data_IF_257070479002
#
_entry.id   IF_257070479002
#
_cell.length_a   1.000
_cell.length_b   1.000
_cell.length_c   1.000
_cell.angle_alpha   90.00
_cell.angle_beta   90.00
_cell.angle_gamma   90.00
#
_symmetry.space_group_name_H-M   'P 1'
#
loop_
_entity.id
_entity.type
_entity.pdbx_description
1 polymer ?
#
# COMPACT_ATOMS: atom_id res chain seq x y z
N UNK A 1 14.78 21.70 0.74
CA UNK A 1 13.55 22.56 -0.28
C UNK A 1 14.06 22.39 -2.12
N UNK A 2 13.46 21.10 -2.09
CA UNK A 2 12.73 21.03 -4.02
C UNK A 2 11.92 21.80 -4.28
N UNK A 3 11.95 22.61 -4.79
CA UNK A 3 10.73 23.06 -5.67
C UNK A 3 10.65 21.59 -6.23
N UNK A 4 9.04 21.38 -5.67
CA UNK A 4 7.69 20.94 -6.89
C UNK A 4 7.82 21.53 -8.01
N UNK A 5 8.39 21.07 -9.28
CA UNK A 5 8.29 21.29 -10.91
C UNK A 5 6.44 21.21 -10.88
N UNK A 6 6.01 21.96 -10.72
CA UNK A 6 4.44 21.59 -11.00
C UNK A 6 4.40 21.73 -12.37
N UNK A 7 4.54 20.86 -13.32
CA UNK A 7 4.27 21.32 -14.63
C UNK A 7 3.01 21.83 -14.65
N UNK A 8 2.52 23.44 -14.96
CA UNK A 8 1.56 23.88 -15.20
C UNK A 8 1.33 23.12 -17.25
N UNK A 9 0.69 22.04 -17.10
CA UNK A 9 -0.07 21.89 -18.26
C UNK A 9 -0.48 22.89 -18.92
N UNK A 10 -0.23 23.39 -19.67
CA UNK A 10 -1.28 24.49 -20.61
C UNK A 10 -1.66 23.76 -21.27
N UNK A 11 -3.21 23.31 -21.13
CA UNK A 11 -3.74 22.44 -22.09
C UNK A 11 -3.47 23.08 -23.82
N UNK A 12 -3.41 21.65 -24.73
CA UNK A 12 -3.05 22.25 -25.91
C UNK A 12 -4.04 23.30 -26.87
N UNK A 13 -3.95 23.73 -28.07
CA UNK A 13 -5.00 25.09 -28.59
C UNK A 13 -5.92 24.13 -29.06
N UNK A 14 -5.85 23.19 -29.66
CA UNK A 14 -6.52 22.32 -30.63
C UNK A 14 -7.22 20.54 -29.89
N UNK A 15 -8.52 21.20 -29.50
CA UNK A 15 -9.17 19.81 -29.12
C UNK A 15 -9.75 19.12 -30.48
N UNK A 16 -9.19 18.07 -30.89
CA UNK A 16 -9.37 17.50 -31.58
C UNK A 16 -10.81 16.07 -31.06
N UNK A 17 -11.87 16.27 -31.54
CA UNK A 17 -12.76 14.99 -31.53
C UNK A 17 -12.41 14.06 -32.16
N UNK A 18 -11.88 12.96 -31.55
CA UNK A 18 -11.45 11.60 -32.34
C UNK A 18 -12.55 10.91 -32.21
N UNK A 19 -12.82 10.62 -33.59
CA UNK A 19 -14.20 8.92 -33.64
C UNK A 19 -14.46 8.27 -32.59
N UNK A 20 -15.52 7.79 -32.11
CA UNK A 20 -15.65 7.03 -30.91
C UNK A 20 -15.33 7.65 -29.35
N UNK A 21 -15.52 8.58 -29.16
CA UNK A 21 -15.10 9.48 -28.10
C UNK A 21 -15.88 9.14 -26.84
N UNK A 22 -17.01 8.59 -27.01
CA UNK A 22 -18.02 7.93 -26.30
C UNK A 22 -18.47 5.90 -26.71
N UNK A 23 -17.95 5.51 -25.60
CA UNK A 23 -18.66 3.82 -26.05
C UNK A 23 -19.71 3.41 -24.94
N UNK A 24 -19.95 2.47 -24.95
CA UNK A 24 -21.00 1.76 -23.82
C UNK A 24 -20.59 0.29 -24.64
N UNK A 25 -20.32 -0.21 -22.94
CA UNK A 25 -20.15 -1.99 -22.66
C UNK A 25 -21.59 -1.98 -21.85
N UNK A 26 -22.05 -3.78 -21.84
CA UNK A 26 -22.78 -4.43 -20.78
C UNK A 26 -22.04 -5.39 -20.00
N UNK A 27 -21.96 -4.76 -18.25
CA UNK A 27 -20.89 -5.21 -17.71
C UNK A 27 -21.26 -6.49 -17.56
N UNK A 28 -22.52 -6.68 -17.82
CA UNK A 28 -23.04 -8.08 -17.50
C UNK A 28 -22.10 -9.23 -18.63
N UNK A 29 -22.27 -8.95 -20.00
CA UNK A 29 -21.96 -9.79 -21.11
C UNK A 29 -20.31 -9.11 -20.78
N UNK A 30 -19.40 -8.31 -20.47
CA UNK A 30 -18.09 -8.29 -20.50
C UNK A 30 -17.61 -7.30 -19.12
N UNK A 31 -17.80 -8.56 -18.24
CA UNK A 31 -17.33 -8.12 -16.62
C UNK A 31 -15.99 -7.93 -16.67
N UNK A 32 -14.79 -8.01 -17.73
CA UNK A 32 -13.85 -7.65 -17.56
C UNK A 32 -13.43 -6.80 -18.31
N UNK A 33 -12.70 -5.67 -17.92
CA UNK A 33 -12.34 -4.22 -18.47
C UNK A 33 -10.55 -4.25 -18.13
N UNK A 34 -10.38 -3.77 -19.95
CA UNK A 34 -9.29 -3.87 -20.26
C UNK A 34 -9.03 -2.16 -21.11
N UNK A 35 -7.96 -1.40 -20.28
CA UNK A 35 -8.00 -0.19 -20.62
C UNK A 35 -6.46 -0.27 -21.10
N UNK A 36 -6.26 0.36 -22.27
CA UNK A 36 -4.60 0.06 -22.91
C UNK A 36 -4.21 1.43 -23.83
N UNK A 37 -3.20 2.37 -22.89
CA UNK A 37 -2.70 3.16 -23.49
C UNK A 37 -1.21 2.57 -24.42
N UNK A 38 -1.00 3.00 -25.79
CA UNK A 38 0.03 2.72 -26.02
C UNK A 38 0.57 4.05 -27.18
N UNK A 39 2.51 4.09 -27.54
CA UNK A 39 3.13 5.07 -27.95
C UNK A 39 2.98 6.51 -26.89
N UNK A 40 3.43 7.48 -27.80
CA UNK A 40 3.74 8.61 -26.85
C UNK A 40 2.10 9.52 -26.49
N UNK A 41 1.60 9.02 -25.60
CA UNK A 41 0.73 9.15 -24.97
C UNK A 41 1.05 9.82 -23.96
N UNK A 42 0.02 11.05 -23.02
CA UNK A 42 0.25 11.03 -21.39
C UNK A 42 -1.75 11.81 -21.09
N UNK A 43 -2.14 11.08 -19.82
CA UNK A 43 -2.96 11.55 -19.45
C UNK A 43 -3.90 11.55 -18.18
N UNK A 44 -5.30 11.18 -18.26
CA UNK A 44 -6.13 10.85 -16.98
C UNK A 44 -6.85 9.37 -17.35
N UNK A 45 -6.93 9.13 -16.43
CA UNK A 45 -8.26 8.30 -16.17
C UNK A 45 -9.23 8.00 -14.88
N UNK A 46 -10.32 8.19 -15.26
CA UNK A 46 -10.89 8.51 -13.90
C UNK A 46 -12.06 7.44 -13.71
N UNK A 47 -12.34 6.43 -12.56
CA UNK A 47 -13.09 5.42 -12.72
C UNK A 47 -14.28 5.59 -11.51
N UNK A 48 -15.34 6.08 -12.61
CA UNK A 48 -16.86 6.35 -11.42
C UNK A 48 -17.64 5.47 -11.16
N UNK A 49 -18.40 4.74 -10.24
CA UNK A 49 -19.38 4.06 -10.24
C UNK A 49 -20.56 5.05 -9.94
N UNK A 50 -21.49 5.51 -10.19
CA UNK A 50 -22.80 6.20 -10.60
C UNK A 50 -23.82 6.12 -9.97
N UNK A 51 -24.21 6.06 -9.17
CA UNK A 51 -26.17 5.97 -8.92
C UNK A 51 -26.61 6.99 -9.49
N UNK A 52 -26.64 8.07 -10.33
CA UNK A 52 -27.45 9.16 -11.13
C UNK A 52 -27.73 8.72 -12.36
N UNK A 53 -27.64 7.43 -12.86
CA UNK A 53 -27.62 6.78 -13.95
C UNK A 53 -28.26 5.54 -13.85
N UNK A 54 -29.73 5.18 -14.62
CA UNK A 54 -30.70 4.33 -14.46
C UNK A 54 -29.95 3.50 -16.00
N UNK A 55 -29.15 3.50 -16.94
CA UNK A 55 -28.61 2.74 -17.40
C UNK A 55 -28.05 1.83 -17.04
N UNK A 56 -28.29 0.37 -17.47
CA UNK A 56 -27.74 -0.75 -16.98
C UNK A 56 -26.29 -1.07 -18.21
N UNK A 57 -25.78 -0.11 -18.73
CA UNK A 57 -24.47 -0.06 -19.87
C UNK A 57 -23.53 0.62 -19.26
N UNK A 58 -22.13 0.25 -19.04
CA UNK A 58 -20.94 0.88 -18.56
C UNK A 58 -21.01 1.79 -19.72
N UNK A 59 -20.15 3.36 -19.91
CA UNK A 59 -19.81 4.23 -20.57
C UNK A 59 -18.37 4.30 -20.35
N UNK A 60 -17.62 4.74 -21.45
CA UNK A 60 -16.47 4.94 -21.79
C UNK A 60 -16.35 6.38 -21.93
N UNK A 61 -16.15 7.43 -21.72
CA UNK A 61 -16.03 8.86 -22.65
C UNK A 61 -14.56 9.22 -22.59
N UNK A 62 -14.28 9.63 -23.35
CA UNK A 62 -12.82 9.86 -24.01
C UNK A 62 -12.40 11.38 -24.73
N UNK A 63 -11.98 12.04 -24.05
CA UNK A 63 -11.38 13.59 -25.00
C UNK A 63 -10.06 13.64 -25.48
N UNK A 64 -9.90 13.91 -26.15
CA UNK A 64 -7.80 13.79 -27.01
C UNK A 64 -7.75 15.61 -27.45
N UNK A 65 -6.87 15.95 -26.89
CA UNK A 65 -5.98 17.07 -27.15
C UNK A 65 -4.62 16.69 -27.91
N UNK A 66 -4.92 17.45 -29.15
CA UNK A 66 -3.77 17.50 -29.94
C UNK A 66 -3.05 18.55 -30.20
N UNK A 67 -1.88 18.68 -29.89
CA UNK A 67 -0.95 20.15 -30.06
C UNK A 67 -0.34 20.24 -31.55
N UNK A 68 -0.28 19.12 -32.37
CA UNK A 68 0.14 19.27 -33.48
C UNK A 68 -0.61 18.52 -34.53
N UNK A 69 -0.81 19.29 -35.49
CA UNK A 69 -2.16 18.97 -36.72
C UNK A 69 -1.84 17.53 -37.22
N UNK A 70 -0.83 17.23 -37.36
CA UNK A 70 0.23 15.98 -38.00
C UNK A 70 -0.06 15.20 -37.44
N UNK A 71 -0.23 15.29 -35.89
CA UNK A 71 -0.30 13.83 -34.77
C UNK A 71 -1.56 13.21 -35.29
N UNK A 72 -2.63 14.04 -35.79
CA UNK A 72 -4.11 13.44 -35.44
C UNK A 72 -4.79 12.53 -36.08
N UNK A 73 -3.85 12.11 -37.27
CA UNK A 73 -3.96 10.96 -38.29
C UNK A 73 -3.86 9.43 -37.39
N UNK A 74 -2.24 9.48 -36.67
CA UNK A 74 -1.98 8.44 -35.96
C UNK A 74 -2.35 8.52 -34.71
N UNK A 75 -3.55 9.22 -33.91
CA UNK A 75 -4.22 8.78 -32.69
C UNK A 75 -6.06 7.90 -33.17
N UNK A 76 -5.40 6.96 -32.36
CA UNK A 76 -6.94 6.01 -32.80
C UNK A 76 -7.39 5.49 -31.39
N UNK A 77 -8.65 5.52 -31.20
CA UNK A 77 -9.40 4.86 -30.52
C UNK A 77 -9.76 3.53 -30.72
N UNK A 78 -9.56 2.46 -30.06
CA UNK A 78 -10.08 1.41 -30.60
C UNK A 78 -10.97 0.66 -29.48
N UNK A 79 -12.05 -0.25 -29.95
CA UNK A 79 -12.61 -0.97 -28.99
C UNK A 79 -12.86 -2.66 -29.03
N UNK A 80 -12.68 -3.51 -28.38
CA UNK A 80 -12.81 -4.76 -29.08
C UNK A 80 -13.52 -5.15 -27.62
N UNK A 81 -14.40 -6.92 -28.16
CA UNK A 81 -15.47 -7.43 -27.34
C UNK A 81 -14.96 -9.35 -27.68
N UNK A 82 -14.01 -9.38 -26.87
CA UNK A 82 -13.88 -10.88 -26.70
C UNK A 82 -13.62 -11.82 -25.67
N UNK A 83 -14.25 -12.58 -25.20
CA UNK A 83 -14.08 -13.93 -24.36
C UNK A 83 -14.60 -13.06 -22.93
N UNK A 84 -15.78 -12.46 -23.35
CA UNK A 84 -16.15 -11.81 -21.83
C UNK A 84 -15.10 -10.30 -21.46
N UNK A 85 -14.53 -9.90 -22.12
CA UNK A 85 -13.47 -8.76 -22.32
C UNK A 85 -13.95 -7.49 -22.92
N UNK A 86 -14.17 -6.17 -22.74
CA UNK A 86 -13.87 -5.06 -23.21
C UNK A 86 -12.78 -4.13 -23.28
N UNK A 87 -12.10 -4.44 -23.86
CA UNK A 87 -10.75 -3.65 -24.11
C UNK A 87 -11.02 -2.28 -24.68
N UNK A 88 -10.34 -1.26 -24.40
CA UNK A 88 -10.30 -0.27 -24.85
C UNK A 88 -9.04 0.15 -25.14
N UNK A 89 -8.61 0.53 -26.26
CA UNK A 89 -7.43 1.25 -26.22
C UNK A 89 -7.11 2.39 -27.10
N UNK A 90 -6.75 3.51 -26.53
CA UNK A 90 -5.78 4.78 -26.85
C UNK A 90 -4.49 4.41 -27.76
N UNK A 91 -4.53 4.99 -28.92
CA UNK A 91 -3.45 4.64 -29.61
C UNK A 91 -2.64 5.95 -29.54
N UNK A 92 -1.26 6.60 -29.77
CA UNK A 92 -1.03 7.07 -30.17
C UNK A 92 0.95 6.93 -31.11
N UNK A 93 0.99 8.51 -31.58
CA UNK A 93 2.48 8.20 -32.38
C UNK A 93 3.53 6.77 -31.61
N UNK A 94 4.45 6.73 -32.24
CA UNK A 94 5.96 5.98 -31.80
C UNK A 94 6.96 6.34 -31.96
N UNK A 95 6.66 7.82 -32.70
CA UNK A 95 8.12 8.51 -33.27
C UNK A 95 8.86 9.40 -32.02
N UNK A 96 9.92 9.61 -32.35
CA UNK A 96 10.89 10.06 -30.92
C UNK A 96 10.58 11.88 -30.94
N UNK A 97 9.53 12.18 -30.99
CA UNK A 97 8.63 13.40 -30.41
C UNK A 97 7.94 13.75 -29.22
N UNK A 98 7.84 14.90 -28.52
CA UNK A 98 7.34 15.43 -27.19
C UNK A 98 5.71 15.17 -27.31
N UNK A 99 5.41 14.96 -26.37
CA UNK A 99 3.85 14.50 -25.62
C UNK A 99 3.18 15.51 -26.01
N UNK A 100 2.28 15.66 -26.98
CA UNK A 100 2.32 16.08 -27.62
C UNK A 100 0.33 16.20 -27.79
N UNK A 101 -0.20 14.86 -26.95
CA UNK A 101 -1.22 14.34 -26.82
C UNK A 101 -1.66 14.15 -25.91
N UNK A 102 -2.85 14.81 -25.15
CA UNK A 102 -3.07 14.25 -23.50
C UNK A 102 -4.63 13.86 -24.30
N UNK A 103 -4.94 12.97 -22.75
CA UNK A 103 -6.27 12.24 -23.55
C UNK A 103 -6.82 12.36 -21.70
N UNK A 104 -8.23 12.47 -21.78
CA UNK A 104 -9.51 12.56 -20.63
C UNK A 104 -9.78 10.97 -20.70
N UNK A 105 -9.77 10.38 -19.90
CA UNK A 105 -11.07 9.05 -19.63
C UNK A 105 -11.92 8.86 -18.47
N UNK A 106 -12.94 9.06 -19.10
CA UNK A 106 -14.12 8.60 -17.63
C UNK A 106 -14.45 7.20 -18.09
N UNK A 107 -14.66 6.59 -16.81
CA UNK A 107 -14.78 5.17 -16.87
C UNK A 107 -16.16 5.29 -16.02
N UNK A 108 -17.09 5.09 -16.68
CA UNK A 108 -18.43 5.16 -15.32
C UNK A 108 -19.11 3.77 -15.84
N UNK A 109 -19.44 3.46 -14.46
CA UNK A 109 -19.91 2.01 -13.98
C UNK A 109 -21.58 1.74 -13.52
N UNK A 110 -22.54 1.19 -13.62
CA UNK A 110 -23.63 1.46 -13.45
C UNK A 110 -23.78 1.29 -11.78
N UNK A 111 -24.44 1.83 -11.16
CA UNK A 111 -24.70 1.37 -9.62
C UNK A 111 -24.97 0.55 -9.23
N UNK A 112 -26.49 -0.02 -10.54
CA UNK A 112 -26.56 -1.25 -10.45
C UNK A 112 -25.72 -2.52 -10.50
N UNK A 113 -24.95 -1.94 -11.06
CA UNK A 113 -23.45 -3.16 -11.29
C UNK A 113 -22.77 -3.31 -9.71
N UNK A 114 -22.97 -4.11 -9.29
CA UNK A 114 -22.02 -4.29 -7.95
C UNK A 114 -21.02 -5.28 -8.16
N UNK A 115 -20.89 -6.06 -8.98
CA UNK A 115 -19.90 -6.77 -9.17
C UNK A 115 -19.05 -7.04 -10.67
N UNK A 116 -17.60 -6.81 -10.68
CA UNK A 116 -16.93 -7.02 -12.04
C UNK A 116 -15.83 -7.81 -11.75
N UNK A 117 -15.63 -8.53 -12.77
CA UNK A 117 -14.72 -9.64 -13.34
C UNK A 117 -12.85 -9.04 -12.70
N UNK A 118 -12.48 -9.11 -13.78
CA UNK A 118 -11.16 -8.90 -13.98
C UNK A 118 -10.73 -7.20 -14.52
N UNK A 119 -10.02 -6.04 -13.90
CA UNK A 119 -9.83 -4.57 -13.81
C UNK A 119 -8.13 -4.67 -14.65
N UNK A 120 -7.83 -4.26 -15.75
CA UNK A 120 -6.79 -4.10 -15.89
C UNK A 120 -6.31 -3.03 -16.64
N UNK A 121 -5.26 -1.81 -16.40
CA UNK A 121 -4.30 -0.77 -16.73
C UNK A 121 -3.49 -0.70 -17.09
N UNK A 122 -3.35 -0.64 -18.33
CA UNK A 122 -1.76 -0.52 -19.07
C UNK A 122 -2.08 0.65 -19.18
N UNK A 123 -1.19 2.10 -18.98
CA UNK A 123 -1.55 3.15 -19.35
C UNK A 123 -0.55 4.51 -19.13
N UNK A 124 1.18 3.88 -19.82
CA UNK A 124 1.91 4.89 -19.44
C UNK A 124 1.93 6.15 -19.45
N UNK A 125 2.53 7.22 -17.98
CA UNK A 125 2.38 9.12 -18.69
C UNK A 125 0.66 8.88 -18.40
N UNK A 126 0.20 8.21 -17.35
CA UNK A 126 -1.46 8.37 -17.33
C UNK A 126 -1.70 8.13 -15.80
N UNK A 127 -2.87 9.64 -14.98
CA UNK A 127 -2.58 9.76 -14.07
C UNK A 127 -4.05 8.40 -13.85
N UNK A 128 -4.66 8.18 -12.54
CA UNK A 128 -5.36 7.27 -12.38
C UNK A 128 -6.09 7.99 -11.34
N UNK A 129 -7.74 7.98 -11.13
CA UNK A 129 -8.37 8.70 -10.03
C UNK A 129 -9.91 7.28 -9.93
N UNK A 130 -10.07 7.46 -9.07
CA UNK A 130 -11.48 7.36 -8.58
C UNK A 130 -12.62 7.71 -7.48
N UNK A 131 -13.76 7.63 -7.86
CA UNK A 131 -14.58 8.11 -6.83
C UNK A 131 -16.31 7.00 -6.77
N UNK A 132 -16.03 6.86 -5.36
CA UNK A 132 -17.48 6.38 -5.33
C UNK A 132 -17.25 4.67 -5.46
N UNK A 133 -16.36 3.79 -5.38
CA UNK A 133 -16.03 2.73 -5.56
C UNK A 133 -16.24 1.17 -4.74
N UNK A 134 -17.04 2.22 -3.12
CA UNK A 134 -17.42 1.34 -2.44
C UNK A 134 -17.87 0.03 -2.44
N UNK A 135 -18.95 0.32 -3.29
CA UNK A 135 -20.12 -0.69 -3.68
C UNK A 135 -20.20 -1.68 -4.92
N UNK A 136 -18.70 -1.82 -5.56
CA UNK A 136 -18.18 -2.31 -6.49
C UNK A 136 -17.10 -3.16 -6.21
N UNK A 137 -17.16 -4.40 -6.51
CA UNK A 137 -16.74 -5.48 -6.04
C UNK A 137 -15.92 -6.26 -7.45
N UNK A 138 -14.23 -5.95 -7.28
CA UNK A 138 -13.80 -6.75 -8.78
C UNK A 138 -13.07 -7.99 -8.14
N UNK A 139 -13.10 -8.64 -8.98
CA UNK A 139 -11.56 -10.31 -8.47
C UNK A 139 -10.45 -9.62 -8.74
N UNK A 140 -10.31 -9.16 -9.98
CA UNK A 140 -8.28 -8.66 -9.64
C UNK A 140 -8.49 -7.32 -10.12
N UNK A 141 -7.72 -6.63 -10.10
CA UNK A 141 -6.87 -5.39 -10.55
C UNK A 141 -5.96 -5.06 -10.65
N UNK A 142 -5.30 -4.74 -11.95
CA UNK A 142 -4.36 -5.26 -12.14
C UNK A 142 -3.77 -4.00 -13.02
N UNK A 143 -2.87 -2.40 -12.38
CA UNK A 143 -2.97 -1.21 -12.59
C UNK A 143 -1.53 -1.65 -12.96
N UNK A 144 -0.50 -1.09 -14.43
CA UNK A 144 0.79 -0.44 -14.25
C UNK A 144 0.69 1.05 -15.24
N UNK A 145 1.20 2.06 -14.66
CA UNK A 145 1.75 3.32 -15.24
C UNK A 145 3.20 3.72 -15.25
N UNK A 146 3.44 4.66 -15.94
CA UNK A 146 4.88 5.51 -15.18
C UNK A 146 4.54 6.86 -15.32
N UNK A 147 5.38 7.68 -14.01
CA UNK A 147 5.48 8.97 -14.41
C UNK A 147 4.25 9.66 -14.01
N UNK A 148 3.18 8.85 -13.80
CA UNK A 148 1.80 9.33 -13.32
C UNK A 148 1.10 9.10 -11.87
N UNK A 149 0.38 10.01 -10.90
CA UNK A 149 -0.07 9.26 -9.35
C UNK A 149 -1.58 8.60 -9.82
N UNK A 150 -1.18 7.54 -9.16
CA UNK A 150 -2.15 6.78 -8.58
C UNK A 150 -3.61 7.41 -7.66
N UNK A 151 -4.75 7.77 -7.36
CA UNK A 151 -5.39 8.24 -6.78
C UNK A 151 -6.69 7.32 -6.29
N UNK A 152 -7.10 6.40 -5.39
CA UNK A 152 -7.57 5.50 -5.43
C UNK A 152 -8.39 5.59 -4.25
N UNK A 153 -9.76 6.18 -4.38
CA UNK A 153 -10.69 5.88 -3.37
C UNK A 153 -11.64 4.61 -3.05
N UNK A 154 -10.99 3.66 -1.95
CA UNK A 154 -12.23 2.38 -1.49
C UNK A 154 -12.51 1.47 -2.66
N UNK A 155 -11.08 0.99 -3.39
CA UNK A 155 -11.53 0.19 -4.17
C UNK A 155 -11.14 -1.64 -3.76
N UNK A 156 -12.30 -2.14 -3.57
CA UNK A 156 -12.36 -3.63 -3.05
C UNK A 156 -12.29 -4.60 -4.05
N UNK A 157 -11.44 -5.46 -3.88
CA UNK A 157 -11.39 -6.63 -5.17
C UNK A 157 -10.76 -8.19 -4.08
N UNK A 158 -10.55 -9.20 -4.84
CA UNK A 158 -10.12 -9.80 -4.06
C UNK A 158 -8.72 -10.27 -4.37
N UNK A 159 -7.74 -9.46 -5.15
CA UNK A 159 -6.63 -9.10 -5.62
C UNK A 159 -6.10 -7.59 -6.24
N UNK A 160 -5.47 -6.74 -5.86
CA UNK A 160 -4.87 -6.01 -6.30
C UNK A 160 -3.54 -5.38 -6.33
N UNK A 161 -3.13 -5.31 -7.28
CA UNK A 161 -1.15 -5.20 -7.64
C UNK A 161 -1.32 -3.81 -8.79
N UNK A 162 -1.25 -2.71 -8.11
CA UNK A 162 -0.58 -1.57 -8.94
C UNK A 162 1.05 -0.92 -8.63
N UNK A 163 1.44 -1.03 -9.99
CA UNK A 163 2.92 -0.53 -10.70
C UNK A 163 2.90 0.78 -11.14
N UNK A 164 3.78 1.50 -10.43
CA UNK A 164 4.13 2.26 -11.00
C UNK A 164 5.49 2.74 -11.12
N UNK A 165 6.44 3.01 -12.11
CA UNK A 165 7.51 3.91 -12.23
C UNK A 165 8.50 5.06 -10.76
N UNK A 166 7.39 6.23 -11.39
CA UNK A 166 8.07 7.62 -10.57
C UNK A 166 7.02 8.38 -9.98
N UNK A 167 5.91 7.79 -9.60
CA UNK A 167 4.78 8.43 -8.95
C UNK A 167 4.25 7.92 -8.30
N UNK A 168 3.42 8.76 -7.02
CA UNK A 168 2.68 8.49 -5.51
C UNK A 168 1.46 7.09 -5.98
N UNK A 169 1.25 6.33 -5.32
CA UNK A 169 0.49 5.41 -4.66
C UNK A 169 -0.48 5.78 -3.45
N UNK A 170 -1.72 6.20 -4.04
CA UNK A 170 -2.40 6.76 -2.59
C UNK A 170 -3.80 6.12 -2.84
N UNK A 171 -4.43 5.89 -1.47
CA UNK A 171 -5.26 4.93 -1.04
C UNK A 171 -6.23 4.53 -0.65
N UNK A 172 -7.29 3.82 -0.36
CA UNK A 172 -8.18 2.99 0.36
C UNK A 172 -7.88 2.07 -0.37
N UNK A 173 -7.71 0.57 0.11
CA UNK A 173 -7.85 -0.81 -0.21
C UNK A 173 -8.31 -2.25 0.08
N UNK A 174 -9.08 -2.46 -0.24
CA UNK A 174 -9.76 -3.27 0.59
C UNK A 174 -9.77 -4.83 -0.13
N UNK A 175 -8.87 -5.71 -0.12
CA UNK A 175 -8.63 -7.13 -0.56
C UNK A 175 -7.40 -8.45 0.47
N UNK A 176 -7.95 -9.21 -0.21
CA UNK A 176 -7.18 -10.74 0.59
C UNK A 176 -5.53 -10.63 -0.47
N UNK A 177 -5.13 -9.98 -1.43
CA UNK A 177 -4.09 -9.78 -1.87
C UNK A 177 -3.69 -8.59 -2.53
N UNK A 178 -2.62 -7.90 -1.89
CA UNK A 178 -2.31 -6.51 -2.13
C UNK A 178 -0.61 -6.27 -2.01
N UNK A 179 -0.47 -6.08 -3.90
CA UNK A 179 0.79 -5.46 -3.98
C UNK A 179 0.72 -4.25 -4.95
N UNK A 180 1.58 -3.22 -3.68
CA UNK A 180 2.25 -1.58 -4.57
C UNK A 180 3.11 -1.87 -3.85
N UNK A 181 3.84 -1.35 -5.78
CA UNK A 181 5.45 -1.02 -6.09
C UNK A 181 5.58 0.51 -6.77
N UNK A 182 6.46 0.53 -6.43
CA UNK A 182 6.87 1.98 -7.15
C UNK A 182 8.41 2.02 -7.10
N UNK A 183 8.88 3.11 -8.02
CA UNK A 183 10.75 3.20 -7.72
C UNK A 183 10.86 4.49 -6.93
N UNK A 184 10.27 5.62 -7.33
CA UNK A 184 10.50 7.00 -6.72
C UNK A 184 8.86 7.47 -5.92
N UNK A 185 8.17 7.15 -6.17
CA UNK A 185 6.98 7.54 -5.89
C UNK A 185 7.10 7.24 -4.20
N UNK A 186 5.85 8.21 -3.45
CA UNK A 186 5.38 7.68 -2.31
C UNK A 186 4.17 6.67 -2.26
N UNK A 187 4.53 5.95 -0.86
CA UNK A 187 2.92 4.91 -0.80
C UNK A 187 2.36 5.50 0.33
N UNK A 188 0.92 5.87 0.00
CA UNK A 188 0.55 5.86 1.37
C UNK A 188 -0.84 5.16 1.24
N UNK A 189 -1.41 4.43 1.81
CA UNK A 189 -2.57 3.28 1.84
C UNK A 189 -3.21 3.00 3.33
N UNK A 190 -4.36 3.34 3.18
CA UNK A 190 -5.03 2.68 4.38
C UNK A 190 -5.41 0.88 3.65
N UNK A 191 -5.36 -0.12 4.35
CA UNK A 191 -5.78 -1.30 3.81
C UNK A 191 -6.42 -2.11 4.70
N UNK A 192 -7.73 -2.98 3.99
CA UNK A 192 -8.35 -3.64 4.52
C UNK A 192 -8.16 -4.85 3.99
N UNK A 193 -7.62 -5.97 5.30
CA UNK A 193 -7.14 -6.77 4.31
C UNK A 193 -8.39 -7.98 4.76
N UNK A 194 -8.54 -8.90 3.99
CA UNK A 194 -10.00 -10.06 4.17
C UNK A 194 -8.97 -11.02 3.52
N UNK A 195 -9.85 -12.29 3.99
CA UNK A 195 -9.55 -13.49 3.45
C UNK A 195 -9.83 -13.67 1.74
N UNK A 196 -8.89 -14.12 1.59
CA UNK A 196 -8.77 -14.10 -0.42
C UNK A 196 -9.96 -15.44 -0.47
N UNK A 197 -10.59 -15.20 -1.52
CA UNK A 197 -11.22 -16.50 -1.98
C UNK A 197 -10.76 -17.55 -2.87
N UNK A 198 -9.23 -17.63 -2.77
CA UNK A 198 -8.82 -18.77 -2.97
C UNK A 198 -8.18 -20.01 -1.90
N UNK A 199 -8.57 -18.94 -0.19
CA UNK A 199 -8.56 -19.95 0.91
C UNK A 199 -6.83 -20.27 1.74
N UNK A 200 -6.08 -18.85 0.79
CA UNK A 200 -4.70 -18.97 1.17
C UNK A 200 -4.82 -17.99 2.50
N UNK A 201 -2.92 -18.07 3.32
CA UNK A 201 -2.82 -16.42 3.77
C UNK A 201 -2.89 -15.77 3.06
N UNK A 202 -3.40 -14.16 3.47
CA UNK A 202 -3.77 -12.86 2.98
C UNK A 202 -2.37 -12.50 2.94
N UNK A 203 -1.78 -11.44 1.64
CA UNK A 203 -0.34 -11.15 1.47
C UNK A 203 -0.76 -9.70 1.12
N UNK A 204 0.23 -9.23 1.81
CA UNK A 204 0.56 -7.51 1.89
C UNK A 204 1.92 -7.25 1.52
N UNK A 205 2.06 -6.54 -0.19
CA UNK A 205 3.60 -6.66 -0.23
C UNK A 205 4.05 -4.78 -0.91
N UNK A 206 4.52 -4.53 -0.49
CA UNK A 206 4.95 -2.66 -0.81
C UNK A 206 6.41 -2.82 -0.90
N UNK A 207 6.80 -2.18 -1.74
CA UNK A 207 8.12 -1.60 -2.01
C UNK A 207 8.00 -0.19 -2.99
N UNK A 208 9.02 0.24 -2.97
CA UNK A 208 9.54 1.83 -3.14
C UNK A 208 11.18 1.90 -3.11
N UNK A 209 11.72 2.58 -4.22
CA UNK A 209 13.07 2.35 -3.48
C UNK A 209 13.32 3.66 -2.76
N UNK A 210 13.13 4.72 -3.49
CA UNK A 210 13.22 5.96 -2.95
C UNK A 210 12.56 6.98 -2.19
N UNK A 211 11.47 6.84 -1.72
CA UNK A 211 10.59 7.75 -1.11
C UNK A 211 9.71 6.85 -0.24
N UNK A 212 9.02 7.68 0.71
CA UNK A 212 8.24 7.51 1.79
C UNK A 212 7.22 6.15 1.73
N UNK A 213 7.03 5.28 2.71
CA UNK A 213 5.91 4.33 2.72
C UNK A 213 5.39 4.70 4.14
N UNK A 214 4.06 4.92 3.62
CA UNK A 214 2.70 5.35 5.19
C UNK A 214 1.94 4.53 4.67
N UNK A 215 1.42 3.32 5.70
CA UNK A 215 0.69 2.59 6.10
C UNK A 215 0.10 2.12 6.98
N UNK A 216 -1.62 2.47 7.20
CA UNK A 216 -2.11 1.80 7.92
C UNK A 216 -3.23 0.16 7.45
N UNK A 217 -2.54 -0.29 8.32
CA UNK A 217 -3.46 -1.89 7.98
C UNK A 217 -4.53 -2.46 8.81
N UNK A 218 -5.80 -2.42 8.55
CA UNK A 218 -6.49 -3.16 9.69
C UNK A 218 -6.93 -5.09 8.69
N UNK A 219 -6.16 -5.60 9.45
CA UNK A 219 -6.35 -7.18 8.77
C UNK A 219 -7.21 -7.64 10.12
N UNK A 220 -8.26 -7.44 10.75
CA UNK A 220 -9.04 -8.38 11.71
C UNK A 220 -9.82 -8.76 10.96
N UNK A 221 -10.49 -8.51 10.28
CA UNK A 221 -10.95 -9.90 8.86
C UNK A 221 -10.26 -11.08 8.56
N UNK A 222 -9.09 -11.20 8.90
CA UNK A 222 -8.34 -12.61 8.11
C UNK A 222 -8.65 -13.42 8.95
N UNK A 223 -8.48 -14.43 8.37
CA UNK A 223 -8.85 -15.79 9.51
C UNK A 223 -7.70 -16.89 9.15
N UNK A 224 -6.77 -16.85 8.11
CA UNK A 224 -5.58 -17.46 8.08
C UNK A 224 -4.32 -16.95 8.10
N UNK A 225 -4.70 -15.72 9.11
CA UNK A 225 -3.32 -14.83 9.47
C UNK A 225 -2.73 -14.03 7.95
N UNK A 226 -1.82 -13.24 8.07
CA UNK A 226 -1.05 -11.96 7.61
C UNK A 226 0.31 -12.43 7.27
N UNK A 227 0.69 -12.29 5.88
CA UNK A 227 1.82 -12.39 5.56
C UNK A 227 2.07 -10.96 4.67
N UNK A 228 3.19 -10.09 5.62
CA UNK A 228 3.26 -8.49 5.01
C UNK A 228 4.78 -8.16 4.68
N UNK A 229 5.21 -7.73 3.84
CA UNK A 229 6.23 -6.74 3.63
C UNK A 229 6.61 -5.74 2.93
N UNK A 230 7.09 -5.02 4.10
CA UNK A 230 7.25 -3.48 3.54
C UNK A 230 8.87 -3.43 3.30
N UNK A 231 9.27 -2.75 1.99
CA UNK A 231 10.46 -2.40 1.37
C UNK A 231 10.72 -1.10 1.19
N UNK A 232 11.75 -0.28 1.52
CA UNK A 232 12.56 0.69 0.84
C UNK A 232 13.76 0.66 0.97
N UNK A 233 14.23 1.48 -0.09
CA UNK A 233 16.43 1.88 0.18
C UNK A 233 16.49 2.73 0.94
N UNK A 234 15.62 4.38 0.29
CA UNK A 234 16.01 5.36 1.02
C UNK A 234 14.80 5.74 1.81
N UNK A 235 13.73 5.84 1.69
CA UNK A 235 12.66 6.29 2.16
C UNK A 235 12.26 5.87 3.73
N UNK A 236 11.58 7.21 4.33
CA UNK A 236 10.61 6.26 5.58
C UNK A 236 10.01 5.29 5.47
N UNK A 237 9.72 4.38 6.50
CA UNK A 237 8.82 3.40 6.33
C UNK A 237 8.02 3.83 7.66
N UNK A 238 6.27 4.05 7.16
CA UNK A 238 5.73 4.52 9.03
C UNK A 238 4.55 3.57 8.26
N UNK A 239 4.28 2.78 9.79
CA UNK A 239 3.94 1.51 9.19
C UNK A 239 2.64 0.85 10.77
N UNK A 240 1.51 1.23 10.71
CA UNK A 240 0.07 1.03 11.62
C UNK A 240 -0.25 -0.69 10.99
N UNK A 241 -0.29 -1.12 12.25
CA UNK A 241 -0.92 -2.99 12.05
C UNK A 241 -1.35 -3.06 13.02
N UNK A 242 -3.33 -3.62 12.65
CA UNK A 242 -4.28 -3.87 13.68
C UNK A 242 -4.57 -5.20 13.44
N UNK A 243 -4.09 -6.49 14.12
CA UNK A 243 -4.69 -7.99 13.67
C UNK A 243 -5.73 -8.44 14.64
N UNK A 244 -6.85 -9.13 13.81
CA UNK A 244 -7.76 -9.92 14.29
C UNK A 244 -6.79 -11.48 14.39
N UNK A 245 -7.84 -12.36 15.66
CA UNK A 245 -8.23 -13.62 15.51
C UNK A 245 -7.46 -14.40 14.27
N UNK A 246 -6.90 -15.09 14.22
CA UNK A 246 -6.42 -16.37 13.22
C UNK A 246 -5.88 -17.79 13.19
N UNK A 247 -6.21 -18.00 12.80
CA UNK A 247 -6.00 -20.20 12.94
C UNK A 247 -5.01 -20.02 12.29
N UNK A 248 -3.73 -19.32 11.87
CA UNK A 248 -2.44 -19.27 11.04
C UNK A 248 -1.45 -18.40 11.39
N UNK A 249 -0.10 -18.24 12.15
CA UNK A 249 0.68 -17.27 12.14
C UNK A 249 0.31 -15.98 11.13
N UNK A 250 0.98 -14.99 11.64
CA UNK A 250 1.25 -13.59 10.90
C UNK A 250 3.04 -13.47 10.92
N UNK A 251 3.24 -12.74 10.12
CA UNK A 251 4.23 -12.32 9.52
C UNK A 251 4.40 -10.95 9.25
N UNK A 252 5.21 -9.92 9.83
CA UNK A 252 5.19 -8.45 9.60
C UNK A 252 6.56 -8.12 9.22
N UNK A 253 6.99 -8.25 8.38
CA UNK A 253 8.21 -7.29 8.17
C UNK A 253 8.13 -6.35 7.48
N UNK A 254 9.77 -4.98 7.61
CA UNK A 254 9.79 -3.92 7.29
C UNK A 254 10.84 -4.11 7.24
N UNK A 255 11.74 -3.29 6.29
CA UNK A 255 13.02 -3.70 5.55
C UNK A 255 13.28 -2.36 4.68
N UNK A 256 14.51 -1.76 5.68
CA UNK A 256 14.61 0.01 4.85
C UNK A 256 16.29 -0.16 4.79
N UNK A 257 17.31 0.51 3.70
CA UNK A 257 18.47 0.52 3.45
C UNK A 257 18.65 1.78 4.60
N UNK A 258 18.34 2.77 4.12
CA UNK A 258 19.25 3.74 4.78
C UNK A 258 17.91 4.44 5.76
N UNK A 259 16.54 4.83 5.78
CA UNK A 259 15.95 5.57 5.99
C UNK A 259 15.19 5.09 7.10
N UNK A 260 14.27 5.61 7.92
CA UNK A 260 13.46 4.91 9.25
C UNK A 260 12.41 4.30 8.99
N UNK A 261 12.75 3.59 9.91
CA UNK A 261 11.03 2.43 10.56
C UNK A 261 10.26 3.06 11.75
N UNK A 262 9.50 3.47 11.26
CA UNK A 262 8.41 3.77 12.48
C UNK A 262 7.30 2.47 12.54
N UNK A 263 7.20 1.57 13.51
CA UNK A 263 6.74 0.17 13.57
C UNK A 263 5.45 0.41 14.90
N UNK A 264 4.35 0.26 14.57
CA UNK A 264 3.21 0.29 15.38
C UNK A 264 2.21 -0.83 14.67
N UNK A 265 2.51 -1.80 15.94
CA UNK A 265 1.47 -3.63 15.74
C UNK A 265 0.85 -3.44 17.06
N UNK A 266 -0.99 -3.48 16.71
CA UNK A 266 -1.94 -4.16 17.92
C UNK A 266 -2.18 -5.75 17.21
N UNK A 267 -1.96 -6.20 18.13
CA UNK A 267 -2.00 -8.16 18.08
C UNK A 267 -2.64 -8.64 19.25
N UNK A 268 -3.49 -7.94 20.03
CA UNK A 268 -3.90 -8.16 21.43
C UNK A 268 -5.10 -8.92 21.46
N UNK A 269 -5.33 -8.81 20.06
CA UNK A 269 -6.93 -9.71 19.58
C UNK A 269 -6.11 -11.16 19.15
N UNK A 270 -5.22 -11.46 19.12
CA UNK A 270 -5.16 -12.39 17.96
C UNK A 270 -4.65 -14.00 18.65
N UNK A 271 -4.14 -14.28 19.47
CA UNK A 271 -3.87 -15.60 19.91
C UNK A 271 -3.27 -16.32 19.15
N UNK A 272 -3.08 -16.33 17.89
CA UNK A 272 -1.87 -16.87 16.90
C UNK A 272 -0.51 -16.69 17.14
N UNK A 273 0.69 -17.39 16.70
CA UNK A 273 2.09 -17.03 16.45
C UNK A 273 2.60 -15.69 15.47
N UNK A 274 2.96 -15.00 16.21
CA UNK A 274 3.49 -13.75 14.89
C UNK A 274 4.88 -13.68 15.04
N UNK A 275 5.41 -13.42 13.84
CA UNK A 275 6.57 -12.99 13.92
C UNK A 275 6.55 -11.58 13.28
N UNK A 276 7.58 -10.88 13.60
CA UNK A 276 7.81 -9.53 13.58
C UNK A 276 9.38 -9.45 13.44
N UNK A 277 9.50 -8.60 11.94
CA UNK A 277 10.85 -8.59 11.33
C UNK A 277 11.05 -7.22 11.25
N UNK A 278 11.90 -6.14 11.42
CA UNK A 278 12.62 -4.99 11.03
C UNK A 278 14.18 -4.84 10.98
N UNK A 279 14.38 -4.71 9.70
CA UNK A 279 15.72 -4.81 9.41
C UNK A 279 16.36 -3.22 8.64
N UNK A 280 17.54 -2.38 9.53
CA UNK A 280 17.67 -1.14 8.49
C UNK A 280 19.03 -1.29 8.68
N UNK A 281 20.13 -0.55 7.59
CA UNK A 281 21.30 -0.63 7.82
C UNK A 281 21.69 0.94 8.68
N UNK A 282 21.05 2.06 7.71
CA UNK A 282 21.48 3.74 8.09
C UNK A 282 20.50 4.34 8.90
N UNK A 283 19.37 4.07 9.08
CA UNK A 283 18.15 4.13 9.66
C UNK A 283 17.99 4.10 11.16
N UNK A 284 16.90 4.94 11.96
CA UNK A 284 16.51 4.90 12.74
C UNK A 284 15.43 3.43 12.83
N UNK A 285 15.31 2.40 14.01
CA UNK A 285 14.35 1.51 14.12
C UNK A 285 13.18 2.26 15.44
N UNK A 286 11.95 2.44 15.42
CA UNK A 286 11.04 2.40 16.71
C UNK A 286 10.19 1.75 16.25
N UNK A 287 9.68 0.87 17.62
CA UNK A 287 8.90 -0.62 17.13
C UNK A 287 8.08 -0.76 18.48
N UNK A 288 6.86 -0.16 18.58
CA UNK A 288 6.02 -0.23 19.50
C UNK A 288 4.81 -1.49 19.37
N UNK A 289 5.10 -2.66 19.87
CA UNK A 289 4.55 -4.03 19.61
C UNK A 289 3.46 -4.15 20.91
N UNK A 290 2.17 -4.67 20.49
CA UNK A 290 1.34 -5.03 21.75
C UNK A 290 1.03 -6.61 21.64
N UNK A 291 1.75 -7.12 22.29
CA UNK A 291 0.95 -9.00 22.24
C UNK A 291 1.07 -9.60 23.66
N UNK A 292 -0.21 -10.15 23.59
CA UNK A 292 -0.92 -10.56 25.07
C UNK A 292 -0.19 -11.78 25.23
N UNK A 293 -0.52 -12.19 26.31
CA UNK A 293 0.83 -13.02 27.47
C UNK A 293 0.75 -14.51 27.06
N UNK A 294 -0.72 -15.09 26.11
CA UNK A 294 -0.56 -16.32 25.70
C UNK A 294 0.29 -16.21 24.20
N UNK A 295 0.27 -15.70 23.94
CA UNK A 295 0.64 -15.42 22.34
C UNK A 295 2.08 -15.66 21.80
N UNK A 296 2.28 -17.14 21.20
CA UNK A 296 3.89 -17.25 20.60
C UNK A 296 4.25 -15.89 19.75
N UNK A 297 5.21 -15.17 20.15
CA UNK A 297 5.75 -14.27 19.56
C UNK A 297 7.45 -14.30 19.52
N UNK A 298 8.00 -14.22 17.91
CA UNK A 298 9.05 -13.81 17.49
C UNK A 298 9.69 -12.39 16.89
N UNK A 299 10.00 -11.98 17.87
CA UNK A 299 10.87 -10.55 17.17
C UNK A 299 12.19 -10.18 17.33
N UNK A 300 12.42 -9.84 15.54
CA UNK A 300 13.46 -9.55 15.79
C UNK A 300 14.16 -8.41 14.89
N UNK A 301 14.91 -7.31 15.27
CA UNK A 301 15.22 -6.03 14.67
C UNK A 301 16.98 -5.87 14.96
N UNK A 302 17.25 -5.48 13.23
CA UNK A 302 18.74 -5.45 13.05
C UNK A 302 18.96 -4.10 12.72
N UNK A 303 20.03 -3.80 13.16
CA UNK A 303 20.18 -2.08 12.83
C UNK A 303 21.85 -2.50 12.63
N UNK A 304 22.76 -1.40 11.82
CA UNK A 304 23.81 -0.85 11.98
C UNK A 304 24.59 -0.01 12.54
N UNK A 305 23.75 1.45 11.89
CA UNK A 305 24.71 2.36 12.32
C UNK A 305 23.22 3.49 13.10
N UNK A 306 22.19 3.27 13.04
CA UNK A 306 21.14 4.28 13.71
C UNK A 306 20.53 3.27 15.10
N UNK A 307 20.09 3.67 15.82
CA UNK A 307 19.77 3.88 16.97
C UNK A 307 17.96 2.99 16.96
N UNK A 308 17.84 1.83 17.67
CA UNK A 308 17.25 0.94 17.75
C UNK A 308 16.55 1.22 19.25
N UNK A 309 14.68 1.52 19.36
CA UNK A 309 13.95 1.42 20.08
C UNK A 309 12.67 0.67 19.97
N UNK A 310 12.40 -0.77 20.92
CA UNK A 310 11.41 -1.61 20.64
C UNK A 310 10.83 -1.51 22.12
N UNK A 311 9.82 -0.79 22.03
CA UNK A 311 8.14 -1.06 23.00
C UNK A 311 7.89 -2.02 23.30
N UNK A 312 7.35 -2.66 24.00
CA UNK A 312 6.89 -4.24 24.44
C UNK A 312 5.78 -4.02 25.13
N UNK A 313 4.53 -4.60 25.29
CA UNK A 313 3.98 -4.25 26.74
C UNK A 313 4.18 -5.29 27.74
N UNK A 314 4.05 -4.95 29.33
CA UNK A 314 3.79 -5.37 29.99
C UNK A 314 3.53 -6.77 30.23
N UNK A 315 2.44 -7.52 29.19
CA UNK A 315 1.94 -8.70 29.12
C UNK A 315 2.83 -9.89 28.48
N UNK A 316 4.10 -9.08 27.68
CA UNK A 316 4.84 -10.12 27.09
C UNK A 316 5.34 -10.69 28.09
N UNK A 317 5.60 -12.34 27.65
CA UNK A 317 6.50 -13.25 28.40
C UNK A 317 7.71 -14.19 27.70
N UNK A 318 8.83 -13.98 27.87
CA UNK A 318 9.66 -14.87 27.19
C UNK A 318 10.96 -14.01 27.37
N UNK A 319 12.24 -14.51 26.37
CA UNK A 319 13.07 -14.36 26.60
C UNK A 319 13.84 -12.78 25.61
N UNK A 320 14.68 -12.25 25.83
CA UNK A 320 14.55 -11.01 24.88
C UNK A 320 16.32 -11.27 25.10
N UNK A 321 17.36 -10.84 24.48
CA UNK A 321 18.64 -10.45 24.07
C UNK A 321 19.20 -9.37 23.32
N UNK A 322 19.64 -8.32 23.70
CA UNK A 322 20.14 -7.13 23.00
C UNK A 322 21.57 -7.20 22.67
N UNK A 323 21.81 -6.98 21.75
CA UNK A 323 23.63 -7.12 21.23
C UNK A 323 23.82 -5.67 20.18
N UNK A 324 25.00 -5.07 20.70
CA UNK A 324 25.72 -4.08 20.07
C UNK A 324 27.36 -4.19 19.53
N UNK A 325 27.97 -3.90 18.92
CA UNK A 325 29.06 -3.73 19.01
C UNK A 325 30.13 -2.72 19.65
N UNK A 326 29.67 -1.85 19.25
CA UNK A 326 29.92 -0.39 19.44
C UNK A 326 29.64 0.25 20.21
N UNK A 327 28.29 0.12 21.26
CA UNK A 327 27.59 0.96 21.49
C UNK A 327 27.03 0.42 23.18
N UNK A 328 25.81 0.91 23.99
CA UNK A 328 25.00 0.72 24.91
C UNK A 328 23.84 -0.12 24.51
N UNK A 329 23.25 -1.45 25.42
CA UNK A 329 22.09 -1.50 25.59
C UNK A 329 21.42 -1.19 26.57
N UNK A 330 20.46 -0.93 26.76
CA UNK A 330 19.81 -0.75 27.45
C UNK A 330 17.88 -2.12 27.43
N UNK A 331 17.44 -2.24 29.15
CA UNK A 331 16.50 -2.97 29.08
C UNK A 331 15.83 -1.95 30.21
N UNK A 332 14.44 -1.85 30.33
CA UNK A 332 13.58 -1.17 30.98
C UNK A 332 12.26 -2.33 31.23
N UNK A 333 11.56 -2.28 32.51
CA UNK A 333 10.48 -2.98 33.06
C UNK A 333 11.07 -3.41 34.25
N UNK A 334 8.95 -3.76 34.73
CA UNK A 334 9.39 -4.88 36.15
C UNK A 334 9.74 -6.21 35.75
N UNK A 335 9.82 -7.06 36.26
CA UNK A 335 10.25 -8.85 36.27
C UNK A 335 11.15 -9.06 35.40
N UNK A 336 12.20 -8.31 35.37
CA UNK A 336 13.19 -8.65 34.59
C UNK A 336 14.14 -9.94 35.50
N UNK A 337 14.67 -10.41 34.79
CA UNK A 337 16.04 -11.50 35.16
C UNK A 337 16.91 -11.42 34.28
N UNK A 338 17.77 -10.98 34.42
CA UNK A 338 18.79 -11.15 33.59
C UNK A 338 19.98 -12.45 33.80
N UNK A 339 20.37 -12.64 32.41
CA UNK A 339 21.24 -14.06 32.57
C UNK A 339 22.97 -13.57 32.27
N UNK A 340 22.76 -12.05 30.95
CA UNK A 340 24.16 -11.56 30.60
C UNK A 340 23.69 -10.15 31.17
N UNK A 341 24.14 -9.20 31.73
CA UNK A 341 23.36 -7.42 32.05
C UNK A 341 25.17 -6.67 31.86
N UNK A 342 25.66 -7.24 30.36
CA UNK A 342 27.17 -5.94 30.44
C UNK A 342 26.71 -4.69 29.67
N UNK A 343 27.64 -3.77 29.33
CA UNK A 343 26.62 -2.37 28.88
C UNK A 343 26.56 -2.59 27.31
N UNK A 344 27.06 -3.47 26.55
CA UNK A 344 26.83 -3.88 25.13
C UNK A 344 25.98 -4.89 24.78
N UNK A 345 25.86 -6.03 25.84
CA UNK A 345 25.11 -7.43 25.20
C UNK A 345 24.42 -7.39 27.02
N UNK A 346 23.18 -7.47 26.61
CA UNK A 346 22.02 -7.87 27.73
C UNK A 346 21.46 -9.02 27.37
N UNK A 347 20.74 -9.89 28.08
CA UNK A 347 19.85 -11.21 27.54
C UNK A 347 19.32 -11.74 28.74
N UNK A 348 17.78 -12.29 28.78
CA UNK A 348 17.59 -12.74 29.89
C UNK A 348 15.66 -13.14 29.67
N UNK A 349 15.19 -12.89 30.52
CA UNK A 349 14.05 -13.57 30.66
C UNK A 349 12.70 -11.93 31.08
N UNK A 350 11.56 -12.17 30.82
CA UNK A 350 10.45 -11.20 31.52
C UNK A 350 9.67 -12.10 31.69
N UNK A 351 9.13 -12.75 33.45
CA UNK A 351 8.71 -13.68 33.03
C UNK A 351 9.08 -14.76 32.33
N UNK A 352 7.59 -15.73 32.89
CA UNK A 352 7.90 -17.24 31.79
C UNK A 352 6.58 -17.28 30.71
N UNK A 353 7.31 -17.66 29.34
CA UNK A 353 6.75 -17.69 28.36
C UNK A 353 7.50 -17.95 27.20
N UNK A 354 6.85 -18.40 26.03
CA UNK A 354 7.62 -19.35 24.94
C UNK A 354 7.80 -17.68 23.49
N UNK A 355 7.28 -16.74 24.22
CA UNK A 355 8.31 -15.29 23.68
C UNK A 355 9.61 -14.91 23.41
N UNK A 356 10.32 -14.66 22.29
CA UNK A 356 11.50 -14.35 22.19
C UNK A 356 11.38 -12.97 21.50
N UNK A 357 12.76 -11.88 22.04
CA UNK A 357 13.24 -11.04 21.48
C UNK A 357 14.27 -10.72 21.52
N UNK A 358 14.47 -10.79 20.19
CA UNK A 358 15.84 -9.98 19.79
C UNK A 358 16.29 -9.17 19.09
N UNK A 359 16.71 -7.78 19.30
CA UNK A 359 17.58 -6.96 19.61
C UNK A 359 19.25 -6.69 18.72
N UNK A 360 19.56 -6.32 17.55
CA UNK A 360 21.04 -6.27 16.72
C UNK A 360 21.69 -5.15 16.41
N UNK A 361 22.35 -4.28 16.67
CA UNK A 361 22.61 -3.32 16.10
C UNK A 361 24.09 -3.52 16.32
N UNK A 362 25.39 -2.55 15.54
CA UNK A 362 26.75 -2.89 15.13
C UNK A 362 27.47 -0.89 16.39
N UNK A 363 27.02 -0.20 16.12
CA UNK A 363 27.35 0.97 16.17
C UNK A 363 26.55 1.88 16.61
N UNK A 364 25.11 1.35 17.26
CA UNK A 364 24.27 2.19 17.89
C UNK A 364 23.36 1.54 19.06
N UNK A 365 22.78 2.38 20.05
CA UNK A 365 22.42 2.44 21.24
C UNK A 365 21.13 0.79 20.72
N UNK A 366 21.12 -0.07 21.21
CA UNK A 366 19.72 -0.55 21.38
C UNK A 366 18.63 -0.57 22.76
N UNK A 367 17.67 -0.05 23.06
CA UNK A 367 16.65 0.12 23.99
C UNK A 367 15.57 -0.88 23.73
N UNK A 368 15.26 -1.54 24.97
CA UNK A 368 13.50 -2.53 24.96
C UNK A 368 13.07 -1.73 26.29
N UNK A 369 12.15 -1.32 25.91
CA UNK A 369 11.02 -1.44 26.75
C UNK A 369 9.82 -1.74 27.18
N UNK A 370 9.70 -2.41 28.69
CA UNK A 370 7.92 -3.40 28.39
C UNK A 370 7.65 -2.04 29.18
N UNK A 371 5.99 -1.94 28.83
CA UNK A 371 5.39 -0.44 29.42
C UNK A 371 3.91 -1.03 29.75
N UNK A 372 3.22 -0.73 30.45
CA UNK A 372 1.81 -0.57 31.07
C UNK A 372 0.94 -0.41 29.85
N UNK A 373 -0.16 -1.28 29.01
CA UNK A 373 -1.57 -0.82 28.24
C UNK A 373 -1.86 0.36 27.82
N UNK A 374 -1.92 1.10 28.70
CA UNK A 374 -2.04 2.56 28.68
C UNK A 374 -1.09 3.63 28.21
N UNK A 375 0.13 3.20 28.48
CA UNK A 375 1.02 3.91 27.63
C UNK A 375 1.84 4.11 26.82
N UNK A 376 1.08 2.76 26.03
CA UNK A 376 1.71 2.54 24.48
C UNK A 376 1.09 3.59 23.68
N UNK A 377 2.78 3.92 22.52
CA UNK A 377 1.97 5.01 21.60
C UNK A 377 1.32 4.00 20.61
N UNK A 378 1.45 3.01 20.39
CA UNK A 378 0.24 2.02 19.49
C UNK A 378 -1.41 2.32 20.00
N UNK A 379 -1.67 2.19 21.05
CA UNK A 379 -2.76 2.53 21.55
C UNK A 379 -3.19 4.28 20.42
N UNK A 380 -2.37 4.70 20.44
CA UNK A 380 -3.16 6.13 19.84
C UNK A 380 -3.71 5.18 18.38
N UNK A 381 -2.95 4.99 17.75
CA UNK A 381 -3.34 4.03 16.25
C UNK A 381 -4.74 3.84 16.21
N UNK A 382 -5.03 3.43 17.49
CA UNK A 382 -6.92 2.87 17.48
C UNK A 382 -7.97 4.56 17.71
N UNK A 383 -7.04 5.36 17.87
CA UNK A 383 -7.73 6.36 18.05
C UNK A 383 -8.40 6.89 16.71
N UNK A 384 -7.06 7.40 16.16
CA UNK A 384 -6.90 7.68 14.25
C UNK A 384 -8.19 6.58 13.27
N UNK A 385 -8.21 5.77 13.92
CA UNK A 385 -9.03 4.57 13.17
C UNK A 385 -10.29 5.09 13.12
N UNK A 386 -10.89 5.15 14.78
CA UNK A 386 -12.50 6.24 15.13
C UNK A 386 -12.71 7.19 15.04
N UNK A 387 -11.63 8.20 14.54
CA UNK A 387 -11.76 9.44 14.38
C UNK A 387 -11.50 9.97 12.87
N UNK A 388 -10.98 8.98 12.03
CA UNK A 388 -10.66 9.64 10.74
C UNK A 388 -11.61 9.12 9.72
N UNK A 389 -13.18 8.46 9.92
CA UNK A 389 -14.03 8.58 8.85
C UNK A 389 -14.55 9.96 8.21
N UNK A 390 -14.50 11.06 9.04
CA UNK A 390 -15.36 11.54 9.07
C UNK A 390 -14.50 13.32 8.17
N UNK A 391 -13.15 13.14 8.25
CA UNK A 391 -12.28 13.98 7.53
C UNK A 391 -12.30 13.85 5.77
N UNK A 392 -13.14 14.23 5.20
CA UNK A 392 -13.01 14.22 3.73
C UNK A 392 -11.71 14.21 3.57
N UNK A 393 -10.89 13.58 2.79
CA UNK A 393 -9.40 13.91 1.72
C UNK A 393 -9.76 14.93 0.81
N UNK A 394 -9.58 16.40 1.53
CA UNK A 394 -9.08 17.49 0.51
C UNK A 394 -8.00 17.18 -0.70
N UNK A 395 -8.08 16.60 -1.71
CA UNK A 395 -7.32 16.74 -3.34
C UNK A 395 -7.26 18.39 -3.04
N UNK A 396 -5.47 18.61 -3.05
CA UNK A 396 -5.28 19.31 -3.34
C UNK A 396 -4.51 19.72 -4.96
#
# INVERSE_FOLDING_TARGET
MIASLFHIFNPPSIAVRVANDDTTFDPLSYPNLNILTTGKVQGKIRIVHSAADDSKLGLISTRVWITKENDKEEVAVQTGFENKTFTFTIEGPNRFSSFNIYHETTIQIPHACEYMGNLRIDAPNTSLSSDALDNLQWDKVHVRLSASTVALQSLYADSINIRTSNSSISGAFDAGNISLATTNGAVTAKLVVREPKDGRQSQVMMETSNAHVNLHVDATPTTSGLWMETKTKNGRIAMGTLLGPATTGSYIGAVNENGTIDFSLDASQTGQPLDVYNKTMNGNVVSSIMVPHQQPFKGHVQNMNGSVAVNLTEEFRGQFTLETLNSSTTVEGSDLRFDQDETNNKSGLHGKGLSEIKVVTMNAPANLRFYREGESLAADSKMEHQTGSRRQWRST
#
